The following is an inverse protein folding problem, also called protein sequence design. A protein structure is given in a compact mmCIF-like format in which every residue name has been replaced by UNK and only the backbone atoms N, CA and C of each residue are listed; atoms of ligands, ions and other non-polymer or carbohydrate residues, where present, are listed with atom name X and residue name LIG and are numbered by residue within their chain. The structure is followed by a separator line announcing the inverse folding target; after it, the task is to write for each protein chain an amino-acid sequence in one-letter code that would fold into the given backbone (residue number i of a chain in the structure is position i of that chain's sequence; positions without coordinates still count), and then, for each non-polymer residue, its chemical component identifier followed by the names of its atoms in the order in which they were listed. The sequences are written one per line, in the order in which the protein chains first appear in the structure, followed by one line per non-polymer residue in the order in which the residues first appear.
data_IF_521162997463
#
_entry.id   IF_521162997463
#
_cell.length_a   1.000
_cell.length_b   1.000
_cell.length_c   1.000
_cell.angle_alpha   90.00
_cell.angle_beta   90.00
_cell.angle_gamma   90.00
#
_symmetry.space_group_name_H-M   'P 1'
#
loop_
_entity.id
_entity.type
_entity.pdbx_description
1 polymer ?
#
# COMPACT_ATOMS: atom_id res chain seq x y z
N UNK A 1 -63.99 -6.26 -8.03
CA UNK A 1 -63.53 -5.90 -9.62
C UNK A 1 -61.51 -5.88 -9.09
N UNK A 2 -61.04 -6.47 -9.96
CA UNK A 2 -59.28 -6.59 -9.30
C UNK A 2 -59.35 -6.21 -10.70
N UNK A 3 -58.40 -5.42 -10.90
CA UNK A 3 -57.39 -4.64 -12.19
C UNK A 3 -56.25 -5.03 -12.16
N UNK A 4 -55.03 -5.38 -12.85
CA UNK A 4 -53.56 -5.46 -12.64
C UNK A 4 -53.20 -3.87 -13.45
N UNK A 5 -52.29 -3.07 -13.38
CA UNK A 5 -51.64 -1.76 -13.59
C UNK A 5 -50.67 -2.03 -14.87
N UNK A 6 -51.02 -1.93 -16.26
CA UNK A 6 -50.45 -1.36 -17.43
C UNK A 6 -49.53 -0.64 -17.06
N UNK A 7 -48.31 -0.30 -18.30
CA UNK A 7 -47.03 0.38 -18.11
C UNK A 7 -47.22 1.46 -18.99
N UNK A 8 -48.42 1.72 -19.75
CA UNK A 8 -48.88 2.81 -20.60
C UNK A 8 -48.05 3.02 -22.03
N UNK A 9 -47.39 1.98 -21.98
CA UNK A 9 -46.36 1.76 -23.84
C UNK A 9 -47.25 0.65 -24.46
N UNK A 10 -48.55 1.05 -25.20
CA UNK A 10 -49.05 0.45 -26.02
C UNK A 10 -48.30 -0.25 -27.40
N UNK A 11 -47.22 0.49 -27.82
CA UNK A 11 -46.34 0.26 -28.82
C UNK A 11 -45.25 -0.73 -28.74
N UNK A 12 -45.14 -1.89 -27.51
CA UNK A 12 -44.76 -2.70 -27.25
C UNK A 12 -44.55 -4.15 -27.85
N UNK A 13 -46.03 -4.16 -28.01
CA UNK A 13 -47.14 -5.07 -28.60
C UNK A 13 -47.64 -5.81 -27.59
N UNK A 14 -47.44 -5.66 -26.09
CA UNK A 14 -48.76 -5.75 -24.78
C UNK A 14 -49.61 -3.88 -24.60
N UNK A 15 -51.02 -4.69 -24.21
CA UNK A 15 -51.88 -3.42 -24.02
C UNK A 15 -52.75 -4.00 -23.06
N UNK A 16 -52.47 -4.26 -22.23
CA UNK A 16 -53.06 -4.70 -20.87
C UNK A 16 -52.05 -5.37 -20.07
N UNK A 17 -52.36 -5.01 -18.68
CA UNK A 17 -51.48 -6.06 -17.90
C UNK A 17 -50.15 -6.09 -17.43
N UNK A 18 -49.47 -5.45 -18.23
CA UNK A 18 -47.84 -5.09 -18.25
C UNK A 18 -47.16 -5.03 -17.24
N UNK A 19 -45.85 -5.19 -17.22
CA UNK A 19 -45.29 -4.55 -15.99
C UNK A 19 -44.44 -3.63 -16.55
N UNK A 20 -43.86 -2.41 -15.61
CA UNK A 20 -43.40 -1.07 -15.89
C UNK A 20 -41.88 -1.61 -15.74
N UNK A 21 -40.86 -1.42 -16.71
CA UNK A 21 -39.54 -2.02 -16.77
C UNK A 21 -39.08 -0.59 -16.09
N UNK A 22 -37.62 -0.74 -15.68
CA UNK A 22 -37.03 0.27 -15.18
C UNK A 22 -35.69 -0.45 -15.71
N UNK A 23 -34.97 -0.53 -16.71
CA UNK A 23 -33.62 -0.66 -17.10
C UNK A 23 -32.82 0.09 -16.17
N UNK A 24 -31.77 -1.15 -15.33
CA UNK A 24 -30.96 -0.39 -14.70
C UNK A 24 -29.06 -0.58 -15.28
N UNK A 25 -28.67 0.32 -15.65
CA UNK A 25 -27.17 0.30 -16.29
C UNK A 25 -26.19 -0.39 -14.95
N UNK A 26 -25.33 -1.26 -15.06
CA UNK A 26 -24.19 -1.47 -14.43
C UNK A 26 -23.04 -0.32 -14.48
N UNK A 27 -22.47 0.14 -13.72
CA UNK A 27 -21.33 1.38 -13.65
C UNK A 27 -20.57 0.86 -12.47
N UNK A 28 -19.70 -0.64 -13.02
CA UNK A 28 -18.66 -0.44 -12.15
C UNK A 28 -17.47 0.71 -11.78
N UNK A 29 -17.24 0.71 -10.55
CA UNK A 29 -16.52 1.90 -10.23
C UNK A 29 -15.46 1.29 -9.54
N UNK A 30 -14.24 1.49 -9.33
CA UNK A 30 -13.08 1.73 -8.17
C UNK A 30 -12.54 2.16 -7.94
N UNK A 31 -12.04 3.03 -6.37
CA UNK A 31 -10.94 3.84 -6.02
C UNK A 31 -9.92 3.29 -5.10
N UNK A 32 -9.07 3.67 -5.36
CA UNK A 32 -7.57 3.10 -4.30
C UNK A 32 -7.51 4.25 -3.61
N UNK A 33 -6.68 4.69 -2.61
CA UNK A 33 -6.12 5.18 -1.73
C UNK A 33 -5.38 4.80 -0.85
N UNK A 34 -4.27 5.36 -1.02
CA UNK A 34 -2.89 4.65 -0.16
C UNK A 34 -1.74 5.68 0.67
N UNK A 35 -1.98 5.42 2.07
CA UNK A 35 -1.63 6.75 2.50
C UNK A 35 -0.38 6.02 3.33
N UNK A 36 0.50 6.61 3.85
CA UNK A 36 1.65 6.09 4.79
C UNK A 36 1.97 6.82 6.11
N UNK A 37 2.04 6.01 7.04
CA UNK A 37 3.42 6.31 8.29
C UNK A 37 4.06 6.22 8.77
N UNK A 38 5.08 6.78 9.53
CA UNK A 38 6.79 6.41 10.04
C UNK A 38 6.14 5.77 11.44
N UNK A 39 6.97 4.79 12.06
CA UNK A 39 7.06 4.84 13.28
C UNK A 39 8.69 5.33 13.59
N UNK A 40 9.20 6.24 13.87
CA UNK A 40 10.31 6.18 14.22
C UNK A 40 10.65 5.56 15.58
N UNK A 41 12.09 4.35 14.99
CA UNK A 41 12.32 3.09 16.36
C UNK A 41 13.53 3.93 17.10
N UNK A 42 14.00 4.97 16.78
CA UNK A 42 15.60 5.07 17.43
C UNK A 42 15.15 6.44 18.49
N UNK A 43 14.01 7.09 17.50
CA UNK A 43 13.90 8.27 18.52
C UNK A 43 14.70 9.66 18.09
N UNK A 44 15.50 9.61 17.25
CA UNK A 44 16.10 10.96 16.57
C UNK A 44 15.06 11.73 15.34
N UNK A 45 13.99 11.53 15.27
CA UNK A 45 13.07 12.35 14.65
C UNK A 45 13.05 12.64 13.34
N UNK A 46 13.96 11.25 12.62
CA UNK A 46 14.18 11.14 11.10
C UNK A 46 13.48 10.33 10.48
N UNK A 47 13.61 10.17 9.29
CA UNK A 47 13.01 8.65 9.04
C UNK A 47 14.17 7.98 8.12
N UNK A 48 14.67 6.95 8.99
CA UNK A 48 16.00 6.64 8.43
C UNK A 48 15.58 5.18 8.95
N UNK A 49 17.47 4.18 8.99
CA UNK A 49 17.32 2.86 8.77
C UNK A 49 16.89 2.42 10.27
N UNK A 50 15.99 1.32 9.93
CA UNK A 50 15.75 0.79 11.04
C UNK A 50 13.90 1.15 11.61
N UNK A 51 13.69 2.13 11.06
CA UNK A 51 11.85 2.77 10.88
C UNK A 51 11.22 2.15 10.30
N UNK A 52 9.87 1.69 11.09
CA UNK A 52 9.19 1.24 10.20
C UNK A 52 7.88 2.19 9.09
N UNK A 53 7.91 2.06 8.22
CA UNK A 53 6.34 2.57 7.29
C UNK A 53 5.60 1.66 7.58
N UNK A 54 4.28 2.12 7.44
CA UNK A 54 3.67 1.45 7.91
C UNK A 54 2.25 2.04 6.63
N UNK A 55 1.95 1.31 6.13
CA UNK A 55 0.91 1.43 4.68
C UNK A 55 -0.41 1.40 4.61
N UNK A 56 -1.69 1.78 4.66
CA UNK A 56 -2.69 1.94 4.98
C UNK A 56 -3.26 2.05 3.40
N UNK A 57 -3.91 1.13 2.73
CA UNK A 57 -4.88 0.92 1.61
C UNK A 57 -6.02 1.05 1.89
N UNK A 58 -6.98 2.13 1.11
CA UNK A 58 -8.35 1.81 1.19
C UNK A 58 -8.67 1.45 -0.21
N UNK A 59 -9.77 0.92 -0.51
CA UNK A 59 -10.11 0.64 -1.72
C UNK A 59 -12.34 0.84 -1.27
N UNK A 60 -12.60 1.76 -2.65
CA UNK A 60 -13.81 1.92 -2.33
C UNK A 60 -14.60 1.60 -3.56
N UNK A 61 -15.45 0.84 -3.41
CA UNK A 61 -16.65 0.59 -4.66
C UNK A 61 -17.46 2.49 -4.68
N UNK A 62 -16.86 2.91 -5.74
CA UNK A 62 -17.42 3.96 -6.11
C UNK A 62 -18.73 3.33 -7.12
N UNK A 63 -19.32 2.07 -7.99
CA UNK A 63 -20.31 1.82 -8.76
C UNK A 63 -21.08 1.58 -7.86
N UNK A 64 -22.28 1.04 -8.87
CA UNK A 64 -23.77 0.68 -8.91
C UNK A 64 -23.83 -0.90 -8.58
N UNK A 65 -22.51 -1.68 -8.73
CA UNK A 65 -22.68 -2.98 -8.61
C UNK A 65 -21.72 -3.12 -7.85
N UNK A 66 -22.02 -4.78 -6.93
CA UNK A 66 -20.70 -5.79 -6.15
C UNK A 66 -19.69 -5.83 -7.10
N UNK A 67 -18.48 -5.84 -6.58
CA UNK A 67 -17.36 -6.07 -7.04
C UNK A 67 -16.89 -7.03 -6.50
N UNK A 68 -16.01 -8.26 -6.96
CA UNK A 68 -15.08 -9.67 -6.40
C UNK A 68 -14.29 -9.49 -7.10
N UNK A 69 -13.60 -10.66 -6.32
CA UNK A 69 -12.29 -11.11 -7.01
C UNK A 69 -11.23 -10.07 -7.11
N UNK A 70 -11.20 -8.70 -5.65
CA UNK A 70 -10.18 -8.17 -5.80
C UNK A 70 -9.03 -8.32 -5.34
N UNK A 71 -8.03 -7.84 -5.67
CA UNK A 71 -6.87 -8.33 -6.21
C UNK A 71 -5.46 -6.87 -6.24
N UNK A 72 -4.36 -6.86 -5.31
CA UNK A 72 -3.96 -5.94 -5.17
C UNK A 72 -2.50 -6.09 -5.61
N UNK A 73 -1.58 -5.36 -6.50
CA UNK A 73 -0.41 -5.64 -7.15
C UNK A 73 0.18 -4.29 -6.81
N UNK A 74 1.14 -4.69 -5.78
CA UNK A 74 2.48 -3.62 -5.15
C UNK A 74 3.42 -3.43 -6.49
N UNK A 75 3.74 -1.54 -6.43
CA UNK A 75 4.83 -1.32 -7.22
C UNK A 75 5.54 -0.53 -5.95
N UNK A 76 6.51 -1.02 -5.59
CA UNK A 76 7.59 -0.55 -4.47
C UNK A 76 8.66 -0.69 -4.59
N UNK A 77 9.65 0.96 -4.90
CA UNK A 77 10.95 1.49 -4.83
C UNK A 77 11.41 2.32 -4.02
N UNK A 78 12.43 2.37 -4.54
CA UNK A 78 13.68 3.46 -3.54
C UNK A 78 13.51 4.47 -5.14
N UNK A 79 14.26 6.00 -4.68
CA UNK A 79 14.18 6.69 -5.65
C UNK A 79 15.02 6.34 -6.81
N UNK A 80 16.04 5.46 -6.66
CA UNK A 80 16.72 5.34 -7.46
C UNK A 80 16.10 4.16 -8.80
N UNK A 81 14.94 3.90 -8.24
CA UNK A 81 14.05 2.94 -9.30
C UNK A 81 14.33 1.08 -8.94
N UNK A 82 14.86 1.37 -7.93
CA UNK A 82 15.81 0.00 -7.38
C UNK A 82 14.21 -0.57 -6.94
N UNK A 83 14.06 -2.15 -7.00
CA UNK A 83 12.99 -2.53 -6.52
C UNK A 83 12.92 -2.91 -4.94
N UNK A 84 11.93 -2.84 -4.41
CA UNK A 84 11.99 -2.89 -2.76
C UNK A 84 10.91 -3.47 -2.48
N UNK A 85 11.28 -4.64 -0.96
CA UNK A 85 10.33 -5.93 -0.68
C UNK A 85 9.05 -5.34 0.68
N UNK A 86 8.40 -5.62 0.72
CA UNK A 86 7.67 -5.61 1.96
C UNK A 86 7.77 -6.12 2.95
N UNK A 87 8.17 -5.92 4.09
CA UNK A 87 8.13 -6.88 4.91
C UNK A 87 7.02 -7.54 5.26
N UNK A 88 6.02 -7.23 5.33
CA UNK A 88 4.26 -7.67 5.62
C UNK A 88 3.38 -6.94 4.70
N UNK A 89 2.48 -7.68 4.11
CA UNK A 89 1.00 -7.42 3.22
C UNK A 89 1.58 -6.94 1.51
N UNK A 90 0.53 -6.70 1.43
CA UNK A 90 -1.04 -5.90 2.02
C UNK A 90 -1.70 -6.95 1.97
N UNK A 91 -2.40 -6.86 3.84
CA UNK A 91 -3.17 -8.01 4.12
C UNK A 91 -4.22 -7.05 4.36
N UNK A 92 -5.36 -7.55 4.28
CA UNK A 92 -6.87 -7.51 4.57
C UNK A 92 -6.98 -7.32 5.51
N UNK A 93 -7.71 -6.59 6.35
CA UNK A 93 -7.79 -5.97 8.02
C UNK A 93 -9.57 -5.40 8.11
N UNK A 94 -10.22 -4.74 7.29
CA UNK A 94 -11.39 -4.54 7.61
C UNK A 94 -12.32 -4.55 6.77
N UNK A 95 -13.49 -4.21 6.08
CA UNK A 95 -14.63 -3.69 5.57
C UNK A 95 -15.49 -2.74 6.25
N UNK A 96 -15.68 -1.93 5.75
CA UNK A 96 -16.96 -1.24 6.06
C UNK A 96 -18.20 -1.49 6.58
N UNK A 97 -18.53 -2.38 5.75
CA UNK A 97 -20.21 -3.21 5.51
C UNK A 97 -19.86 -4.56 6.30
N UNK A 98 -18.64 -4.99 6.05
CA UNK A 98 -18.61 -6.21 6.93
C UNK A 98 -18.59 -7.44 5.62
N UNK A 99 -18.64 -7.13 4.40
CA UNK A 99 -18.20 -7.97 3.24
C UNK A 99 -16.75 -8.75 3.90
N UNK A 100 -16.48 -9.57 3.02
CA UNK A 100 -14.79 -10.79 3.16
C UNK A 100 -14.18 -10.34 2.19
N UNK A 101 -13.06 -10.40 2.66
CA UNK A 101 -11.67 -9.99 1.55
C UNK A 101 -12.29 -10.34 -0.24
N UNK A 102 -11.93 -9.57 -0.61
CA UNK A 102 -11.92 -9.98 -2.24
C UNK A 102 -13.09 -9.77 -2.72
N UNK A 103 -14.47 -8.61 -1.63
CA UNK A 103 -15.78 -8.42 -1.94
C UNK A 103 -16.09 -7.29 -1.45
N UNK A 104 -16.95 -6.15 -2.65
CA UNK A 104 -17.14 -5.00 -1.89
C UNK A 104 -18.43 -4.80 -2.65
N UNK A 105 -19.31 -4.50 -1.53
CA UNK A 105 -20.76 -3.93 -2.23
C UNK A 105 -21.03 -2.17 -2.14
N UNK A 106 -21.78 -1.99 -3.15
CA UNK A 106 -21.69 -0.39 -3.49
C UNK A 106 -21.74 0.39 -2.32
N UNK A 107 -20.29 1.47 -2.12
CA UNK A 107 -20.85 2.34 -1.07
C UNK A 107 -19.74 1.78 -0.09
N UNK A 108 -18.92 0.43 -0.24
CA UNK A 108 -18.01 0.09 0.80
C UNK A 108 -16.89 -0.07 0.69
N UNK A 109 -16.35 0.26 1.98
CA UNK A 109 -14.66 0.43 1.76
C UNK A 109 -13.78 -0.63 2.49
N UNK A 110 -12.68 -0.99 1.94
CA UNK A 110 -12.19 -2.66 1.93
C UNK A 110 -10.94 -1.98 2.39
N UNK A 111 -10.12 -2.04 3.44
CA UNK A 111 -8.88 -1.76 4.46
C UNK A 111 -8.04 -2.29 4.90
N UNK A 112 -6.90 -2.52 3.82
CA UNK A 112 -5.22 -2.95 3.90
C UNK A 112 -4.44 -2.54 4.48
N UNK A 113 -3.26 -3.09 4.97
CA UNK A 113 -2.31 -3.01 5.75
C UNK A 113 -1.12 -3.35 4.99
N UNK A 114 -0.04 -2.73 5.23
CA UNK A 114 1.32 -3.45 5.03
C UNK A 114 2.44 -2.88 5.64
N UNK A 115 3.47 -3.25 5.76
CA UNK A 115 4.89 -2.55 6.75
C UNK A 115 6.27 -3.22 5.62
N UNK A 116 6.93 -1.80 5.93
CA UNK A 116 8.29 -1.86 5.55
C UNK A 116 9.49 -1.32 6.74
N UNK A 117 10.63 -1.99 6.83
CA UNK A 117 11.22 -1.41 7.42
C UNK A 117 12.62 -0.84 6.53
N UNK A 118 12.60 0.27 6.49
CA UNK A 118 13.42 0.91 6.35
C UNK A 118 14.84 0.74 6.10
N UNK A 119 15.41 0.16 4.90
CA UNK A 119 16.80 -0.46 4.92
C UNK A 119 17.89 0.93 4.40
N UNK A 120 19.34 0.55 4.87
CA UNK A 120 19.93 1.13 4.62
C UNK A 120 20.30 2.35 3.55
N UNK A 121 20.39 1.35 2.36
CA UNK A 121 20.31 1.46 0.83
C UNK A 121 19.25 2.49 0.39
N UNK A 122 18.19 2.35 0.90
CA UNK A 122 17.13 2.48 0.37
C UNK A 122 16.74 4.11 0.81
N UNK A 123 17.05 4.11 1.84
CA UNK A 123 17.29 5.54 2.94
C UNK A 123 18.20 6.81 2.25
N UNK A 124 19.50 6.09 1.80
CA UNK A 124 20.55 6.46 1.23
C UNK A 124 19.83 7.50 -0.28
N UNK A 125 19.08 6.49 -0.93
CA UNK A 125 18.68 7.44 -2.45
C UNK A 125 17.71 8.42 -1.71
N UNK A 126 17.54 8.61 -0.71
CA UNK A 126 16.34 10.22 0.00
C UNK A 126 14.95 10.06 -0.13
N UNK A 127 14.54 8.69 -0.45
CA UNK A 127 13.14 8.71 -1.10
C UNK A 127 12.29 7.13 -1.55
N UNK A 128 11.57 6.70 -0.68
CA UNK A 128 10.52 5.38 -0.41
C UNK A 128 9.29 5.49 -1.63
N UNK A 129 9.11 4.91 -2.42
CA UNK A 129 7.62 5.53 -3.37
C UNK A 129 6.68 4.26 -3.11
N UNK A 130 5.48 4.41 -2.92
CA UNK A 130 4.30 2.90 -3.55
C UNK A 130 3.38 3.27 -3.69
N UNK A 131 3.17 2.63 -4.40
CA UNK A 131 1.70 2.68 -5.00
C UNK A 131 1.26 1.30 -5.55
N UNK A 132 -0.29 1.28 -5.68
CA UNK A 132 -0.68 -0.14 -6.04
C UNK A 132 -1.51 -0.06 -6.96
N UNK A 133 -1.90 -0.90 -8.00
CA UNK A 133 -2.91 -1.63 -8.85
C UNK A 133 -3.83 -2.16 -8.27
N UNK A 134 -5.00 -1.76 -8.25
CA UNK A 134 -6.05 -2.75 -7.96
C UNK A 134 -7.05 -3.27 -9.04
N UNK A 135 -7.23 -4.50 -9.21
CA UNK A 135 -8.01 -5.15 -10.06
C UNK A 135 -9.64 -5.91 -9.42
N UNK A 136 -10.60 -5.92 -9.87
CA UNK A 136 -11.70 -6.45 -8.93
C UNK A 136 -12.74 -6.47 -10.88
N UNK A 137 -13.34 -7.32 -10.32
CA UNK A 137 -14.64 -8.13 -11.17
C UNK A 137 -16.11 -7.35 -11.11
N UNK A 138 -16.80 -7.00 -11.84
CA UNK A 138 -18.03 -6.57 -12.23
C UNK A 138 -18.69 -7.88 -12.34
N UNK A 139 -20.34 -7.90 -12.18
CA UNK A 139 -21.19 -9.15 -12.68
C UNK A 139 -21.61 -9.74 -13.73
N UNK A 140 -20.88 -11.00 -13.72
CA UNK A 140 -20.43 -11.57 -15.39
C UNK A 140 -19.26 -11.13 -16.26
N UNK A 141 -18.58 -9.87 -15.47
CA UNK A 141 -17.06 -10.12 -16.06
C UNK A 141 -16.07 -10.57 -15.07
N UNK A 142 -15.03 -10.44 -15.43
CA UNK A 142 -13.54 -10.93 -14.91
C UNK A 142 -12.49 -9.56 -15.35
N UNK A 143 -12.03 -9.11 -14.11
CA UNK A 143 -10.98 -8.33 -13.90
C UNK A 143 -11.31 -6.82 -14.84
N UNK A 144 -12.22 -6.50 -14.98
CA UNK A 144 -12.72 -5.40 -15.93
C UNK A 144 -13.36 -4.66 -15.48
N UNK A 145 -12.62 -3.86 -14.01
CA UNK A 145 -12.51 -2.64 -13.34
C UNK A 145 -11.07 -2.77 -12.85
N UNK A 146 -10.40 -1.56 -12.74
CA UNK A 146 -8.80 -1.15 -12.41
C UNK A 146 -9.11 0.05 -11.94
N UNK A 147 -8.14 0.65 -10.91
CA UNK A 147 -7.65 1.36 -10.77
C UNK A 147 -6.01 1.59 -9.93
N UNK A 148 -5.43 2.43 -10.00
CA UNK A 148 -4.25 3.06 -9.05
C UNK A 148 -3.94 3.53 -8.24
N UNK A 149 -3.74 3.59 -7.06
CA UNK A 149 -3.89 4.19 -5.98
C UNK A 149 -3.46 5.56 -5.99
N UNK A 150 -3.97 6.31 -5.50
CA UNK A 150 -3.58 8.05 -5.27
C UNK A 150 -3.16 8.35 -3.65
N UNK A 151 -2.73 9.24 -3.39
CA UNK A 151 -1.92 9.50 -2.58
C UNK A 151 -2.96 9.78 -0.94
N UNK A 152 -3.86 10.62 -1.58
CA UNK A 152 -4.59 10.88 -0.63
C UNK A 152 -4.65 12.46 -0.38
N UNK A 153 -3.74 13.42 -1.51
CA UNK A 153 -3.09 14.21 -1.23
C UNK A 153 -2.96 15.17 -2.51
N UNK A 154 -4.33 15.57 -3.05
CA UNK A 154 -4.64 16.40 -3.94
C UNK A 154 -3.90 18.29 -4.21
N UNK A 155 -3.59 18.27 -2.82
CA UNK A 155 -2.39 20.19 -2.83
C UNK A 155 -1.29 19.86 -3.15
N UNK A 156 -1.02 18.82 -3.60
CA UNK A 156 0.38 18.25 -3.91
C UNK A 156 0.61 18.86 -5.64
N UNK A 157 -0.14 18.92 -5.95
CA UNK A 157 -0.37 19.21 -7.58
C UNK A 157 -1.00 18.06 -8.41
N UNK A 158 -0.75 17.14 -8.16
CA UNK A 158 -1.87 15.81 -8.71
C UNK A 158 -2.68 15.31 -7.54
N UNK A 159 -3.98 14.55 -8.66
CA UNK A 159 -5.01 14.51 -8.09
C UNK A 159 -5.17 12.76 -8.20
N UNK A 160 -4.54 11.83 -8.90
CA UNK A 160 -5.02 10.75 -9.72
C UNK A 160 -3.59 9.64 -9.65
N UNK A 161 -3.69 8.51 -9.32
CA UNK A 161 -2.74 7.45 -9.70
C UNK A 161 -1.57 8.42 -9.28
N UNK A 162 -1.06 8.63 -8.10
CA UNK A 162 -0.03 9.06 -7.88
C UNK A 162 0.77 8.03 -6.91
N UNK A 163 1.95 8.05 -6.31
CA UNK A 163 3.32 7.53 -5.40
C UNK A 163 2.94 8.11 -4.17
N UNK A 164 2.41 7.00 -3.09
CA UNK A 164 2.26 7.61 -1.81
C UNK A 164 4.13 7.63 -1.65
N UNK A 165 4.77 9.07 -1.27
CA UNK A 165 6.26 8.83 -0.95
C UNK A 165 6.08 9.44 0.60
N UNK A 166 7.54 8.47 1.41
CA UNK A 166 7.98 8.80 2.15
C UNK A 166 9.76 9.57 1.87
N UNK A 167 9.83 10.28 3.07
CA UNK A 167 10.90 10.98 2.70
C UNK A 167 11.78 10.18 3.70
N UNK A 168 13.43 9.58 3.18
CA UNK A 168 13.93 8.89 4.02
C UNK A 168 15.47 9.45 3.97
N UNK A 169 16.22 9.72 5.35
CA UNK A 169 17.39 10.25 5.58
C UNK A 169 18.29 9.15 5.58
N UNK A 170 19.76 9.13 5.00
CA UNK A 170 20.78 8.38 4.99
C UNK A 170 21.48 8.54 6.67
N UNK A 171 21.50 7.95 7.49
CA UNK A 171 22.59 8.25 8.73
C UNK A 171 24.29 7.53 8.66
N UNK A 172 25.14 8.01 7.67
CA UNK A 172 26.55 7.80 7.64
C UNK A 172 26.69 7.19 9.07
N UNK A 173 27.21 5.99 9.27
CA UNK A 173 28.15 6.15 11.13
C UNK A 173 29.63 5.20 10.14
N UNK A 174 30.57 5.75 10.61
CA UNK A 174 31.88 5.34 10.91
C UNK A 174 32.15 4.70 11.99
N UNK A 175 32.41 3.16 12.40
CA UNK A 175 33.57 2.53 13.83
C UNK A 175 34.42 2.53 13.19
N UNK A 176 35.34 2.58 14.28
CA UNK A 176 36.36 2.06 14.28
C UNK A 176 36.75 1.54 15.96
N UNK A 177 37.64 0.16 15.58
CA UNK A 177 38.06 -0.35 16.93
C UNK A 177 39.72 -0.51 16.52
N UNK A 178 40.04 0.01 17.57
CA UNK A 178 41.92 -0.32 18.17
C UNK A 178 41.98 -1.21 19.13
N UNK A 179 42.67 -2.65 18.67
CA UNK A 179 42.77 -3.41 19.39
C UNK A 179 44.73 -3.26 19.76
N UNK A 180 45.22 -3.72 20.38
CA UNK A 180 46.58 -3.66 20.75
C UNK A 180 46.97 -5.05 21.82
N UNK A 181 48.33 -5.69 21.44
CA UNK A 181 48.81 -7.31 21.70
C UNK A 181 50.01 -6.48 21.67
N UNK A 182 50.48 -7.23 23.23
CA UNK A 182 52.01 -7.01 23.83
C UNK A 182 52.33 -8.37 23.49
N UNK A 183 53.46 -8.38 23.01
CA UNK A 183 54.49 -9.54 22.64
C UNK A 183 55.08 -9.34 23.88
N UNK A 184 56.05 -9.97 25.14
CA UNK A 184 56.95 -10.00 26.25
C UNK A 184 58.49 -10.57 25.68
N UNK A 185 58.73 -9.72 25.68
CA UNK A 185 60.45 -10.02 25.12
C UNK A 185 61.05 -11.36 26.28
N UNK A 186 60.34 -12.20 26.65
CA UNK A 186 60.63 -13.57 27.43
C UNK A 186 61.25 -13.00 29.21
N UNK A 187 60.91 -12.11 29.65
CA UNK A 187 61.50 -11.89 31.17
C UNK A 187 60.15 -11.88 32.11
N UNK A 188 58.68 -12.32 31.45
CA UNK A 188 57.57 -12.64 31.83
C UNK A 188 56.83 -11.34 32.72
N UNK A 189 57.61 -10.52 32.28
CA UNK A 189 56.93 -9.17 32.71
C UNK A 189 56.43 -8.43 31.68
N UNK A 190 55.20 -7.53 31.82
CA UNK A 190 54.84 -6.36 30.74
C UNK A 190 55.69 -5.10 30.66
N UNK A 191 56.47 -4.79 30.00
CA UNK A 191 57.44 -4.16 30.22
C UNK A 191 58.61 -3.22 29.34
N UNK A 192 59.60 -2.51 29.40
CA UNK A 192 60.68 -2.26 28.77
C UNK A 192 61.20 -3.31 27.63
N UNK A 193 60.95 -3.39 26.59
CA UNK A 193 61.81 -4.35 25.66
C UNK A 193 60.60 -5.22 24.96
N UNK A 194 58.96 -4.94 25.41
CA UNK A 194 58.02 -5.90 24.77
C UNK A 194 57.14 -5.09 23.67
N UNK A 195 56.76 -5.57 22.59
CA UNK A 195 56.53 -5.25 21.52
C UNK A 195 54.78 -5.27 21.40
N UNK A 196 54.00 -4.00 21.55
CA UNK A 196 53.07 -3.72 21.23
C UNK A 196 52.80 -3.55 19.44
N UNK A 197 51.62 -4.31 19.41
CA UNK A 197 50.98 -4.32 18.23
C UNK A 197 49.78 -3.95 18.30
N UNK A 198 49.56 -2.87 17.41
CA UNK A 198 48.05 -2.66 17.67
C UNK A 198 47.58 -2.45 16.45
N UNK A 199 46.30 -2.82 16.34
CA UNK A 199 45.21 -3.73 14.83
C UNK A 199 43.74 -2.61 14.69
#
# INVERSE_FOLDING_TARGET
VTDISDDGDDNDGNTTDDPTIVEMSPNPIIEATKTASVTDSNGNSANDQGDVITYTIEIENKGNVTLTGITLLDTFVDNAGNSLTLNQGPTFSSSSAGSSQGTLTTGEIATYTATYTIQADAAATGKIRNRVLVTASSPGNTDDVIDISDNGNDNDGNTVNDFTEVLATAEPKIEATKTATVTDNGDGYTGQGDTIVYT
#
